data_IF_216612295958
#
_entry.id   IF_216612295958
#
_cell.length_a   1.000
_cell.length_b   1.000
_cell.length_c   1.000
_cell.angle_alpha   90.00
_cell.angle_beta   90.00
_cell.angle_gamma   90.00
#
_symmetry.space_group_name_H-M   'P 1'
#
loop_
_entity.id
_entity.type
_entity.pdbx_description
1 polymer ?
#
# COMPACT_ATOMS: atom_id res chain seq x y z
N UNK A 1 14.69 -6.48 6.76
CA UNK A 1 13.03 -6.04 6.56
C UNK A 1 12.41 -5.56 8.18
N UNK A 2 12.27 -4.04 8.00
CA UNK A 2 12.10 -3.23 9.22
C UNK A 2 10.87 -2.56 8.58
N UNK A 3 9.22 -3.07 9.54
CA UNK A 3 8.14 -2.18 8.35
C UNK A 3 8.66 -0.72 9.34
N UNK A 4 8.62 0.22 8.30
CA UNK A 4 8.95 1.70 8.72
C UNK A 4 7.57 2.37 8.63
N UNK A 5 7.13 1.78 7.43
CA UNK A 5 5.14 2.55 7.63
C UNK A 5 4.24 1.39 7.76
N UNK A 6 2.93 1.72 8.17
CA UNK A 6 1.58 0.87 8.04
C UNK A 6 0.47 1.56 8.06
N UNK A 7 -0.03 1.64 7.07
CA UNK A 7 -1.66 2.31 6.82
C UNK A 7 -2.91 1.43 6.62
N UNK A 8 -3.97 1.97 7.46
CA UNK A 8 -5.17 0.67 7.46
C UNK A 8 -6.00 1.50 7.68
N UNK A 9 -6.98 1.88 7.44
CA UNK A 9 -7.53 1.81 5.96
C UNK A 9 -6.71 2.72 5.12
N UNK A 10 -6.32 1.91 3.91
CA UNK A 10 -5.75 3.58 3.02
C UNK A 10 -6.67 3.20 1.41
N UNK A 11 -6.40 4.56 1.10
CA UNK A 11 -7.00 4.67 -0.48
C UNK A 11 -5.47 5.19 -1.27
N UNK A 12 -5.24 3.79 -2.27
CA UNK A 12 -3.98 4.32 -2.95
C UNK A 12 -4.25 4.62 -4.68
N UNK A 13 -3.47 5.31 -5.19
CA UNK A 13 -3.70 5.28 -6.51
C UNK A 13 -2.26 5.24 -6.82
N UNK A 14 -2.29 4.48 -8.47
CA UNK A 14 -1.11 3.94 -9.01
C UNK A 14 -0.98 4.39 -10.38
N UNK A 15 0.09 5.00 -11.09
CA UNK A 15 0.04 5.37 -12.43
C UNK A 15 1.46 4.15 -12.95
N UNK A 16 1.15 4.11 -14.35
CA UNK A 16 2.23 3.13 -14.91
C UNK A 16 3.62 4.40 -15.12
N UNK A 17 4.74 3.48 -15.57
CA UNK A 17 6.17 4.17 -15.46
C UNK A 17 5.49 4.93 -16.89
N UNK A 18 6.19 6.58 -16.50
CA UNK A 18 6.34 7.69 -17.57
C UNK A 18 4.52 8.23 -17.94
N UNK A 19 3.71 8.03 -17.19
CA UNK A 19 2.41 8.48 -17.39
C UNK A 19 1.99 10.04 -16.99
N UNK A 20 3.11 10.15 -16.24
CA UNK A 20 3.32 11.23 -15.51
C UNK A 20 4.74 11.95 -15.23
N UNK A 21 4.80 13.47 -15.58
CA UNK A 21 6.12 13.76 -15.49
C UNK A 21 6.99 13.91 -14.05
N UNK A 22 6.29 13.63 -13.26
CA UNK A 22 6.57 13.97 -11.32
C UNK A 22 5.71 13.38 -10.46
N UNK A 23 6.05 12.93 -9.70
CA UNK A 23 5.40 12.08 -8.44
C UNK A 23 4.67 13.69 -7.63
N UNK A 24 4.73 14.43 -8.23
CA UNK A 24 4.10 15.71 -7.67
C UNK A 24 2.41 15.67 -8.43
N UNK A 25 2.50 15.12 -9.38
CA UNK A 25 1.18 14.87 -10.78
C UNK A 25 0.37 13.65 -9.88
N UNK A 26 0.49 13.01 -8.91
CA UNK A 26 0.18 11.80 -8.37
C UNK A 26 -0.82 12.07 -7.74
N UNK A 27 -1.92 12.05 -7.45
CA UNK A 27 -2.89 12.56 -6.28
C UNK A 27 -4.11 11.67 -6.08
N UNK A 28 -4.25 11.29 -4.92
CA UNK A 28 -5.70 10.34 -4.45
C UNK A 28 -6.68 11.25 -4.51
N UNK A 29 -6.88 12.70 -4.18
CA UNK A 29 -7.96 13.59 -4.41
C UNK A 29 -7.74 14.83 -4.50
N UNK A 30 -8.36 14.98 -6.21
CA UNK A 30 -8.89 13.88 -6.90
C UNK A 30 -7.75 12.81 -7.64
N UNK A 31 -8.17 12.13 -8.02
CA UNK A 31 -7.45 10.63 -8.16
C UNK A 31 -6.93 11.31 -9.64
N UNK A 32 -5.55 11.06 -9.85
CA UNK A 32 -5.07 11.09 -11.31
C UNK A 32 -5.86 10.71 -12.40
N UNK A 33 -5.85 10.98 -13.74
CA UNK A 33 -6.83 10.34 -14.36
C UNK A 33 -5.63 9.41 -15.20
N UNK A 34 -6.91 8.32 -15.57
CA UNK A 34 -5.95 7.15 -15.94
C UNK A 34 -5.14 6.10 -14.79
N UNK A 35 -5.33 6.64 -13.82
CA UNK A 35 -4.73 5.91 -12.82
C UNK A 35 -5.53 4.75 -12.65
N UNK A 36 -4.70 3.91 -11.66
CA UNK A 36 -5.83 2.57 -11.16
C UNK A 36 -5.61 2.54 -9.78
N UNK A 37 -6.89 2.77 -8.80
CA UNK A 37 -7.31 3.13 -7.77
C UNK A 37 -7.92 1.92 -6.99
N UNK A 38 -7.34 1.96 -5.95
CA UNK A 38 -7.65 1.07 -4.95
C UNK A 38 -8.31 1.52 -3.43
N UNK A 39 -9.47 1.43 -3.35
CA UNK A 39 -10.19 1.82 -2.15
C UNK A 39 -9.74 0.37 -0.56
N UNK A 40 -10.07 0.99 0.73
CA UNK A 40 -10.06 0.23 1.74
C UNK A 40 -8.74 -0.96 1.90
N UNK A 41 -7.70 -0.41 1.28
CA UNK A 41 -6.20 -1.36 1.60
C UNK A 41 -5.40 -1.35 2.68
N UNK A 42 -4.45 -2.22 2.78
CA UNK A 42 -3.25 -1.86 3.77
C UNK A 42 -2.41 -2.08 2.74
N UNK A 43 -1.37 -0.49 3.18
CA UNK A 43 -0.21 -0.47 2.58
C UNK A 43 0.61 -0.17 3.47
N UNK A 44 1.45 -1.34 3.51
CA UNK A 44 3.18 -1.66 4.05
C UNK A 44 4.46 -1.47 3.64
N UNK A 45 5.12 -0.73 4.52
CA UNK A 45 6.14 0.03 3.68
C UNK A 45 7.23 -0.86 4.85
N UNK A 46 8.33 -1.48 4.12
CA UNK A 46 9.34 -1.87 4.73
C UNK A 46 10.53 -1.28 4.61
N UNK A 47 11.99 -1.94 4.38
CA UNK A 47 12.99 -0.92 4.24
C UNK A 47 13.06 -0.80 2.87
N UNK A 48 12.52 -1.22 1.80
CA UNK A 48 12.52 -1.45 0.47
C UNK A 48 11.20 -1.43 -0.74
N UNK A 49 10.77 -2.30 -0.13
CA UNK A 49 9.69 -3.07 -0.65
C UNK A 49 8.28 -2.61 0.34
N UNK A 50 7.41 -2.03 -0.98
CA UNK A 50 5.96 -1.97 -0.91
C UNK A 50 5.15 -2.75 -0.67
N UNK A 51 4.62 -3.28 -0.01
CA UNK A 51 3.34 -4.39 0.32
C UNK A 51 1.73 -3.50 -0.26
N UNK A 52 1.00 -3.95 -1.03
CA UNK A 52 -0.44 -3.66 -0.99
C UNK A 52 -0.95 -4.40 -0.78
N UNK A 53 -2.37 -4.99 0.19
CA UNK A 53 -3.36 -6.04 0.37
C UNK A 53 -4.84 -5.38 0.51
N UNK A 54 -5.66 -5.83 0.07
CA UNK A 54 -6.78 -5.74 -0.17
C UNK A 54 -7.93 -6.53 0.81
N UNK A 55 -9.10 -6.83 1.30
CA UNK A 55 -9.70 -7.82 1.94
C UNK A 55 -10.55 -8.36 0.60
N UNK A 56 -10.35 -9.72 0.16
CA UNK A 56 -11.39 -10.33 -0.58
C UNK A 56 -12.31 -11.43 0.30
N UNK A 57 -13.02 -12.09 -0.34
CA UNK A 57 -13.85 -12.69 0.14
C UNK A 57 -13.45 -14.17 0.46
N UNK A 58 -12.28 -14.66 0.40
CA UNK A 58 -11.21 -15.59 0.73
C UNK A 58 -10.16 -15.25 1.57
N UNK A 59 -10.21 -13.86 1.83
CA UNK A 59 -9.42 -13.31 3.21
C UNK A 59 -8.20 -12.16 2.67
N UNK A 60 -7.30 -11.90 3.40
CA UNK A 60 -6.61 -10.49 2.78
C UNK A 60 -5.88 -11.53 1.91
N UNK A 61 -5.66 -10.36 0.67
CA UNK A 61 -5.00 -11.00 -0.16
C UNK A 61 -3.82 -9.76 -0.69
N UNK A 62 -2.64 -9.89 -1.01
CA UNK A 62 -1.28 -8.74 -1.34
C UNK A 62 -2.17 -9.05 -2.88
N UNK A 63 -2.02 -7.76 -3.28
CA UNK A 63 -2.57 -7.03 -4.46
C UNK A 63 -1.02 -6.81 -5.72
N UNK A 64 -0.49 -5.96 -4.80
CA UNK A 64 1.10 -5.44 -5.39
C UNK A 64 2.08 -5.25 -4.31
N UNK A 65 3.28 -5.75 -5.03
CA UNK A 65 4.04 -5.75 -4.28
C UNK A 65 5.55 -5.74 -4.98
N UNK A 66 6.43 -4.51 -4.81
CA UNK A 66 7.36 -4.24 -5.48
C UNK A 66 8.45 -3.73 -4.57
N UNK A 67 9.72 -3.54 -4.89
CA UNK A 67 10.77 -3.06 -4.72
C UNK A 67 10.37 -1.44 -4.89
N UNK A 68 11.35 -0.36 -3.65
CA UNK A 68 11.14 0.94 -4.33
C UNK A 68 12.36 1.67 -4.56
N UNK A 69 12.87 2.96 -5.04
CA UNK A 69 13.48 3.95 -5.17
C UNK A 69 13.32 4.44 -4.22
N UNK A 70 11.97 5.51 -4.25
CA UNK A 70 12.08 6.59 -3.51
C UNK A 70 10.37 6.18 -2.68
N UNK A 71 10.57 7.31 -1.42
CA UNK A 71 9.40 7.13 -0.57
C UNK A 71 9.29 8.28 0.53
N UNK A 72 8.06 9.60 0.10
CA UNK A 72 7.93 10.57 0.53
C UNK A 72 6.55 10.28 1.70
N UNK A 73 7.18 10.19 2.62
CA UNK A 73 6.30 10.20 4.08
C UNK A 73 5.51 11.18 4.09
N UNK A 74 4.31 11.15 4.57
CA UNK A 74 3.39 12.27 4.79
C UNK A 74 2.52 12.04 5.76
N UNK A 75 2.29 11.93 6.82
CA UNK A 75 1.12 11.49 7.52
C UNK A 75 -0.11 12.55 7.59
N UNK A 76 -0.50 13.59 7.39
CA UNK A 76 -1.78 14.81 7.38
C UNK A 76 -2.43 15.30 5.83
N UNK A 77 -1.26 13.99 4.60
CA UNK A 77 -1.72 14.19 2.97
C UNK A 77 -1.56 13.47 2.96
N UNK A 78 -0.53 12.84 1.52
CA UNK A 78 -0.38 11.89 0.36
C UNK A 78 1.01 11.30 0.88
N UNK A 79 1.31 10.17 1.53
CA UNK A 79 2.12 9.73 1.26
C UNK A 79 2.45 9.35 -0.25
N UNK A 80 3.78 9.40 -0.77
CA UNK A 80 4.00 8.60 -1.82
C UNK A 80 5.29 8.01 -2.34
N UNK A 81 5.18 7.01 -3.58
CA UNK A 81 6.37 5.92 -3.52
C UNK A 81 6.68 5.70 -5.35
N UNK A 82 7.61 6.15 -5.60
CA UNK A 82 8.53 5.33 -6.78
C UNK A 82 9.02 4.11 -6.56
N UNK A 83 8.59 2.88 -7.10
CA UNK A 83 8.95 2.13 -8.13
C UNK A 83 10.11 1.55 -8.67
N UNK A 84 10.67 0.45 -8.52
CA UNK A 84 12.37 0.51 -9.14
C UNK A 84 11.51 0.19 -10.31
N UNK A 85 10.72 -0.35 -10.81
CA UNK A 85 9.97 -0.34 -12.36
C UNK A 85 9.62 0.70 -12.53
N UNK A 86 9.82 1.78 -12.21
CA UNK A 86 9.40 3.71 -12.28
C UNK A 86 8.01 3.73 -12.26
N UNK A 87 6.56 2.71 -11.42
CA UNK A 87 5.36 3.31 -10.97
C UNK A 87 5.50 3.98 -9.96
N UNK A 88 4.48 5.30 -9.73
CA UNK A 88 4.56 5.80 -9.03
C UNK A 88 3.19 5.84 -8.01
N UNK A 89 3.31 5.95 -7.06
CA UNK A 89 1.81 5.85 -6.38
C UNK A 89 1.59 6.67 -5.52
N UNK A 90 0.65 7.01 -4.79
CA UNK A 90 -0.29 7.89 -3.70
C UNK A 90 -1.02 7.19 -2.89
N UNK A 91 -0.87 7.60 -1.83
CA UNK A 91 -1.71 7.12 -0.69
C UNK A 91 -2.28 7.27 0.66
N UNK A 92 -3.05 7.75 1.13
CA UNK A 92 -3.68 8.42 2.10
C UNK A 92 -4.78 7.57 3.17
N UNK A 93 -4.70 8.10 4.47
CA UNK A 93 -5.78 7.06 5.09
C UNK A 93 -7.16 7.36 4.93
N UNK A 94 -7.77 6.36 4.75
CA UNK A 94 -9.10 6.56 4.24
C UNK A 94 -10.01 6.58 5.40
N UNK A 95 -10.78 7.76 5.32
CA UNK A 95 -12.21 8.43 6.46
C UNK A 95 -12.98 7.28 6.72
N UNK A 96 -13.01 6.42 5.82
CA UNK A 96 -14.45 5.42 5.99
C UNK A 96 -13.69 4.64 6.95
N UNK A 97 -14.90 4.34 7.95
CA UNK A 97 -14.82 2.89 8.32
C UNK A 97 -14.36 1.72 7.89
N UNK A 98 -13.04 0.96 8.13
CA UNK A 98 -13.07 -0.38 7.80
C UNK A 98 -13.12 -1.36 8.93
N UNK A 99 -14.19 -1.38 9.75
CA UNK A 99 -14.94 -1.87 10.21
C UNK A 99 -14.91 -3.38 9.87
N UNK A 100 -14.52 -4.63 10.68
CA UNK A 100 -14.92 -6.05 10.15
C UNK A 100 -13.80 -6.43 9.03
N UNK A 101 -13.04 -5.56 9.07
CA UNK A 101 -11.81 -6.48 7.60
C UNK A 101 -10.89 -6.89 8.60
N UNK A 102 -10.98 -8.31 7.70
CA UNK A 102 -9.65 -8.79 8.26
C UNK A 102 -8.10 -8.22 8.27
N UNK A 103 -7.94 -7.09 7.07
CA UNK A 103 -6.88 -6.27 6.95
C UNK A 103 -6.39 -5.57 8.27
N UNK A 104 -7.30 -5.81 9.33
CA UNK A 104 -7.03 -5.12 10.69
C UNK A 104 -5.84 -5.81 11.48
N UNK A 105 -6.06 -6.98 11.12
CA UNK A 105 -5.43 -8.30 12.29
C UNK A 105 -4.33 -8.94 11.19
N UNK A 106 -4.57 -8.35 10.13
CA UNK A 106 -3.44 -9.02 9.13
C UNK A 106 -1.79 -8.40 8.96
N UNK A 107 -0.96 -9.63 9.10
CA UNK A 107 0.33 -8.86 9.32
C UNK A 107 0.98 -9.74 7.71
N UNK A 108 1.67 -8.99 6.95
CA UNK A 108 2.33 -9.03 5.59
C UNK A 108 3.78 -10.54 6.09
N UNK A 109 3.81 -10.42 7.38
CA UNK A 109 5.06 -11.58 8.01
C UNK A 109 4.50 -13.11 8.28
N UNK A 110 3.14 -12.81 9.13
CA UNK A 110 2.23 -14.06 9.66
C UNK A 110 2.41 -15.06 9.06
N UNK A 111 3.47 -15.28 7.91
CA UNK A 111 3.54 -16.65 7.38
C UNK A 111 4.97 -18.05 8.17
N UNK A 112 5.74 -16.85 9.32
CA UNK A 112 6.66 -17.40 9.62
C UNK A 112 6.57 -17.69 10.96
N UNK A 113 5.39 -17.81 11.86
CA UNK A 113 5.19 -17.87 13.21
C UNK A 113 4.20 -19.06 13.20
N UNK A 114 3.80 -19.60 12.14
CA UNK A 114 2.83 -21.06 11.89
C UNK A 114 3.67 -22.22 12.12
N UNK A 115 4.98 -22.22 11.99
CA UNK A 115 5.79 -23.65 11.54
C UNK A 115 6.52 -24.06 13.12
N UNK A 116 6.34 -23.65 14.33
CA UNK A 116 6.58 -24.21 15.76
C UNK A 116 5.31 -24.35 16.98
N UNK A 117 4.74 -25.42 17.23
CA UNK A 117 5.35 -27.14 17.50
C UNK A 117 4.48 -27.45 17.55
N UNK A 118 3.68 -28.93 16.88
CA UNK A 118 3.06 -29.95 17.51
C UNK A 118 4.12 -30.33 18.52
N UNK A 119 4.39 -30.26 19.43
CA UNK A 119 4.71 -31.23 20.55
C UNK A 119 3.75 -32.50 20.68
#
# INVERSE_FOLDING_TARGET
>A
MIIVFDMFPAILVAVAPNSVASLDEVKVVPPTEGSFMVDKCRVVIDSDIIIVAVDSPDGAKVIFQEEYTTFEKDLKGESKIITKSGKMLAFKRDTNCGCGSRLRSWNPRRTLVTLKEKK
#
